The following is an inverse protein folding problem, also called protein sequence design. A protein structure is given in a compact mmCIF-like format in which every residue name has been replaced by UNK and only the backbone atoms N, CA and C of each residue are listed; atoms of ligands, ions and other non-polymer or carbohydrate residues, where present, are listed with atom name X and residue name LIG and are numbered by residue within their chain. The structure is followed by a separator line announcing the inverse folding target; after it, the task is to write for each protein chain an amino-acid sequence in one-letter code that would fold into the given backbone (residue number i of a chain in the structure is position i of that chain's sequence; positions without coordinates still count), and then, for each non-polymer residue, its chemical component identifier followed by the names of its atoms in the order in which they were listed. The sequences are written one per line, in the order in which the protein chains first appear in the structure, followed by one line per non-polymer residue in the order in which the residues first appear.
data_IF_928529606083
#
_entry.id   IF_928529606083
#
_cell.length_a   1.000
_cell.length_b   1.000
_cell.length_c   1.000
_cell.angle_alpha   90.00
_cell.angle_beta   90.00
_cell.angle_gamma   90.00
#
_symmetry.space_group_name_H-M   'P 1'
#
loop_
_entity.id
_entity.type
_entity.pdbx_description
1 polymer ?
#
# COMPACT_ATOMS: atom_id res chain seq x y z
N UNK A 1 -4.07 3.68 13.98
CA UNK A 1 -3.50 3.63 12.23
C UNK A 1 -2.57 2.72 12.04
N UNK A 2 -3.47 1.83 10.81
CA UNK A 2 -2.82 0.88 10.11
C UNK A 2 -2.12 0.83 8.27
N UNK A 3 -1.29 0.60 8.65
CA UNK A 3 0.26 0.69 7.76
C UNK A 3 -0.20 -0.40 6.89
N UNK A 4 -0.60 0.00 5.47
CA UNK A 4 -0.22 -1.27 4.02
C UNK A 4 0.57 -1.20 3.59
N UNK A 5 1.47 -1.88 3.20
CA UNK A 5 2.41 -2.72 2.20
C UNK A 5 1.78 -2.62 0.96
N UNK A 6 1.98 -1.71 -0.44
CA UNK A 6 2.02 -2.38 -1.75
C UNK A 6 3.14 -2.89 -2.23
N UNK A 7 3.24 -3.60 -3.62
CA UNK A 7 4.48 -3.88 -4.00
C UNK A 7 4.48 -2.55 -4.88
N UNK A 8 5.39 -1.81 -4.85
CA UNK A 8 6.14 -0.56 -5.64
C UNK A 8 6.36 -0.55 -6.97
N UNK A 9 5.94 -1.42 -7.97
CA UNK A 9 6.11 -1.81 -9.27
C UNK A 9 5.50 -3.16 -9.84
N UNK A 10 5.39 -3.15 -10.84
CA UNK A 10 5.09 -4.30 -11.99
C UNK A 10 3.37 -4.72 -11.27
N UNK A 11 3.10 -5.70 -11.85
CA UNK A 11 1.51 -6.69 -12.28
C UNK A 11 1.17 -6.63 -11.06
N UNK A 12 2.02 -6.61 -9.84
CA UNK A 12 0.90 -7.15 -8.71
C UNK A 12 0.55 -5.94 -8.30
N UNK A 13 1.02 -4.84 -8.46
CA UNK A 13 0.95 -2.80 -7.97
C UNK A 13 -0.20 -3.14 -8.47
N UNK A 14 -0.43 -3.07 -9.80
CA UNK A 14 -1.08 -3.05 -10.67
C UNK A 14 -2.73 -3.65 -10.19
N UNK A 15 -2.60 -5.13 -9.67
CA UNK A 15 -3.61 -5.56 -9.78
C UNK A 15 -3.95 -5.71 -8.12
N UNK A 16 -3.46 -5.14 -7.46
CA UNK A 16 -3.42 -5.23 -5.81
C UNK A 16 -4.51 -3.54 -6.15
N UNK A 17 -4.10 -2.56 -6.53
CA UNK A 17 -4.58 -1.16 -6.62
C UNK A 17 -5.80 -1.15 -7.28
N UNK A 18 -6.48 -2.28 -8.63
CA UNK A 18 -7.96 -2.31 -9.01
C UNK A 18 -8.53 -3.35 -8.32
N UNK A 19 -8.22 -4.30 -7.62
CA UNK A 19 -8.76 -4.87 -6.25
C UNK A 19 -9.26 -4.22 -5.48
N UNK A 20 -8.27 -3.30 -4.89
CA UNK A 20 -8.59 -2.32 -3.85
C UNK A 20 -9.83 -1.33 -4.16
N UNK A 21 -9.55 -0.65 -5.10
CA UNK A 21 -10.52 0.20 -6.14
C UNK A 21 -12.07 -0.54 -6.42
N UNK A 22 -12.03 -1.70 -6.87
CA UNK A 22 -13.50 -2.64 -6.61
C UNK A 22 -13.95 -2.86 -5.33
N UNK A 23 -13.10 -2.77 -4.48
CA UNK A 23 -13.75 -3.22 -2.88
C UNK A 23 -13.94 -1.98 -2.35
N UNK A 24 -14.47 -0.73 -3.24
CA UNK A 24 -14.54 0.96 -2.55
C UNK A 24 -13.32 1.19 -1.88
N UNK A 25 -11.95 1.18 -1.88
CA UNK A 25 -10.48 1.64 -1.23
C UNK A 25 -9.78 1.78 -2.00
N UNK A 26 -10.21 2.77 -3.13
CA UNK A 26 -9.22 3.36 -3.78
C UNK A 26 -8.14 4.07 -3.33
N UNK A 27 -6.90 3.65 -3.73
CA UNK A 27 -6.33 4.56 -3.06
C UNK A 27 -5.15 5.75 -4.24
N UNK A 28 -5.09 6.97 -3.19
CA UNK A 28 -4.80 8.34 -3.71
C UNK A 28 -3.54 8.02 -3.80
N UNK A 29 -2.91 8.25 -4.85
CA UNK A 29 -1.24 8.57 -4.92
C UNK A 29 -1.12 9.60 -4.80
N UNK A 30 -0.18 10.48 -3.87
CA UNK A 30 0.08 11.98 -3.54
C UNK A 30 0.80 12.64 -5.05
N UNK A 31 0.25 13.29 -5.11
CA UNK A 31 1.15 14.46 -6.37
C UNK A 31 2.22 14.54 -5.96
N UNK A 32 3.47 13.99 -5.51
CA UNK A 32 4.52 14.36 -5.04
C UNK A 32 5.53 13.12 -4.95
N UNK A 33 6.49 13.14 -5.58
CA UNK A 33 7.11 11.53 -5.94
C UNK A 33 7.65 11.57 -4.78
N UNK A 34 7.69 12.09 -3.99
CA UNK A 34 8.65 12.41 -2.67
C UNK A 34 8.35 12.03 -1.53
N UNK A 35 7.09 11.33 -1.80
CA UNK A 35 6.03 10.92 -0.69
C UNK A 35 5.75 9.65 -0.90
N UNK A 36 6.50 8.92 -0.19
CA UNK A 36 6.02 7.33 -0.65
C UNK A 36 5.19 6.40 0.11
N UNK A 37 3.78 7.84 0.53
CA UNK A 37 2.73 7.36 1.50
C UNK A 37 1.82 7.87 0.42
N UNK A 38 0.66 6.77 0.37
CA UNK A 38 -0.36 6.62 -0.28
C UNK A 38 -1.68 6.73 1.29
N UNK A 39 -2.75 7.27 0.79
CA UNK A 39 -4.11 6.51 1.39
C UNK A 39 -4.54 5.88 0.75
N UNK A 40 -5.94 5.68 1.46
CA UNK A 40 -7.12 5.28 1.12
C UNK A 40 -8.36 5.92 1.20
N UNK A 41 -9.06 6.17 -0.31
CA UNK A 41 -10.15 7.22 0.11
C UNK A 41 -10.85 6.97 0.89
N UNK A 42 -11.30 7.96 1.81
CA UNK A 42 -12.61 7.51 3.01
C UNK A 42 -11.76 7.12 4.36
N UNK A 43 -10.76 7.04 4.63
CA UNK A 43 -10.27 5.98 5.84
C UNK A 43 -8.73 6.91 6.24
N UNK A 44 -9.46 7.45 6.89
CA UNK A 44 -8.12 8.22 7.44
C UNK A 44 -7.30 7.39 8.28
N UNK A 45 -7.38 6.66 8.46
CA UNK A 45 -6.83 5.47 9.62
C UNK A 45 -5.85 4.89 8.91
N UNK A 46 -5.91 4.68 7.49
CA UNK A 46 -5.30 3.64 6.31
C UNK A 46 -4.13 4.41 5.99
N UNK A 47 -2.58 4.17 6.41
CA UNK A 47 -1.57 4.75 5.17
C UNK A 47 -1.41 3.64 4.44
N UNK A 48 -0.77 4.24 2.81
CA UNK A 48 -0.56 2.86 2.11
C UNK A 48 1.05 3.41 1.99
N UNK A 49 1.98 2.06 1.86
CA UNK A 49 3.65 2.56 1.71
C UNK A 49 3.79 1.69 0.21
N UNK A 50 4.81 2.21 0.14
CA UNK A 50 5.03 1.17 -0.95
C UNK A 50 6.07 0.67 -0.88
N UNK A 51 6.36 -0.33 -0.67
CA UNK A 51 7.63 -1.30 -0.97
C UNK A 51 8.02 -2.42 -1.88
N UNK A 52 9.17 -3.13 -2.30
CA UNK A 52 9.66 -4.28 -3.23
C UNK A 52 8.69 -5.69 -2.64
N UNK A 53 7.93 -6.18 -3.54
CA UNK A 53 7.50 -7.30 -2.81
C UNK A 53 8.24 -8.61 -2.16
N UNK A 54 9.72 -8.08 -2.37
CA UNK A 54 10.63 -9.09 -1.67
C UNK A 54 10.73 -8.68 0.52
N UNK A 55 10.44 -7.29 0.27
CA UNK A 55 10.96 -6.69 1.38
C UNK A 55 9.24 -6.37 2.34
N UNK A 56 8.59 -6.83 1.85
CA UNK A 56 7.09 -6.88 2.38
C UNK A 56 6.86 -7.98 3.44
N UNK A 57 7.36 -9.28 3.17
CA UNK A 57 7.06 -10.10 4.36
C UNK A 57 7.84 -9.86 5.48
N UNK A 58 9.01 -9.21 5.07
CA UNK A 58 9.98 -8.74 6.28
C UNK A 58 9.72 -7.78 7.09
N UNK A 59 9.26 -7.00 6.34
CA UNK A 59 8.78 -5.73 7.15
C UNK A 59 7.15 -6.28 8.13
N UNK A 60 6.79 -6.74 7.77
CA UNK A 60 5.38 -7.30 8.08
C UNK A 60 5.93 -8.33 9.92
N UNK A 61 7.13 -8.82 9.43
CA UNK A 61 7.72 -9.72 10.65
C UNK A 61 8.60 -8.84 11.17
N UNK A 62 9.18 -7.83 11.53
CA UNK A 62 9.40 -6.69 12.00
C UNK A 62 8.49 -5.94 12.63
N UNK A 63 7.07 -6.11 12.19
CA UNK A 63 6.15 -4.80 12.61
C UNK A 63 6.35 -3.49 12.26
N UNK A 64 6.93 -3.15 11.27
CA UNK A 64 7.00 -1.89 10.70
C UNK A 64 5.89 -2.02 9.80
N UNK A 65 4.70 -2.32 9.53
CA UNK A 65 3.78 -2.50 8.71
C UNK A 65 2.98 -3.53 9.51
N UNK A 66 1.75 -3.42 9.12
CA UNK A 66 0.01 -4.07 9.97
C UNK A 66 -0.19 -4.94 9.04
N UNK A 67 0.07 -4.92 7.72
CA UNK A 67 -0.58 -5.16 6.46
C UNK A 67 0.18 -5.53 5.28
N UNK A 68 -0.25 -6.40 4.38
CA UNK A 68 0.72 -6.41 3.10
C UNK A 68 0.50 -7.33 1.29
N UNK A 69 0.88 -6.71 0.76
CA UNK A 69 -0.01 -7.60 -0.47
C UNK A 69 1.46 -8.02 -0.86
N UNK A 70 1.80 -9.47 -1.26
CA UNK A 70 2.34 -10.27 -1.65
C UNK A 70 2.24 -10.90 -2.49
#
# INVERSE_FOLDING_TARGET
MITLAIPSKGRLKEQALEVLAKAGLAVSLPGDERKYHARVEGLDDVEVVFLSASEISGEIGQGAVDLGIT
#
